data_IF_645358480582
#
_entry.id   IF_645358480582
#
_cell.length_a   1.000
_cell.length_b   1.000
_cell.length_c   1.000
_cell.angle_alpha   90.00
_cell.angle_beta   90.00
_cell.angle_gamma   90.00
#
_symmetry.space_group_name_H-M   'P 1'
#
loop_
_entity.id
_entity.type
_entity.pdbx_description
1 polymer ?
#
# COMPACT_ATOMS: atom_id res chain seq x y z
N UNK A 1 33.26 10.84 -47.69
CA UNK A 1 33.42 9.97 -46.13
C UNK A 1 32.23 11.07 -45.24
N UNK A 2 30.89 11.20 -46.11
CA UNK A 2 30.02 11.88 -44.75
C UNK A 2 28.50 11.46 -44.72
N UNK A 3 28.18 10.63 -44.66
CA UNK A 3 26.62 9.71 -44.64
C UNK A 3 26.81 8.86 -42.79
N UNK A 4 27.96 8.65 -42.39
CA UNK A 4 27.65 7.98 -41.71
C UNK A 4 27.38 8.70 -40.06
N UNK A 5 27.72 10.06 -40.31
CA UNK A 5 26.97 10.85 -38.98
C UNK A 5 25.62 10.96 -38.77
N UNK A 6 24.94 10.77 -39.52
CA UNK A 6 23.35 11.15 -39.03
C UNK A 6 22.58 9.94 -38.84
N UNK A 7 22.84 8.74 -38.90
CA UNK A 7 21.97 7.52 -37.82
C UNK A 7 22.58 7.39 -36.54
N UNK A 8 23.18 8.14 -35.52
CA UNK A 8 23.24 8.44 -34.41
C UNK A 8 22.34 9.28 -33.72
N UNK A 9 21.86 10.06 -34.39
CA UNK A 9 21.04 11.27 -33.83
C UNK A 9 19.93 10.91 -33.24
N UNK A 10 18.81 9.91 -33.63
CA UNK A 10 17.76 9.27 -33.56
C UNK A 10 17.49 8.41 -32.30
N UNK A 11 18.83 8.08 -31.46
CA UNK A 11 18.05 7.01 -30.62
C UNK A 11 17.99 7.78 -28.86
N UNK A 12 17.66 9.39 -29.51
CA UNK A 12 17.09 9.98 -27.68
C UNK A 12 16.11 9.64 -27.77
N UNK A 13 16.03 8.23 -27.19
CA UNK A 13 14.87 7.44 -27.05
C UNK A 13 13.63 8.72 -25.72
N UNK A 14 12.81 9.01 -26.26
CA UNK A 14 12.19 9.65 -25.30
C UNK A 14 11.52 8.91 -23.90
N UNK A 15 12.35 9.36 -23.13
CA UNK A 15 11.91 8.69 -21.55
C UNK A 15 11.07 9.12 -21.65
N UNK A 16 9.90 7.96 -21.47
CA UNK A 16 8.79 7.85 -21.21
C UNK A 16 8.66 8.37 -19.49
N UNK A 17 7.95 9.36 -19.52
CA UNK A 17 7.62 9.45 -18.19
C UNK A 17 6.95 8.95 -17.13
N UNK A 18 7.96 8.12 -15.94
CA UNK A 18 6.79 7.35 -15.34
C UNK A 18 5.61 8.29 -14.50
N UNK A 19 4.95 6.94 -14.81
CA UNK A 19 3.32 7.62 -14.15
C UNK A 19 3.26 7.85 -12.90
N UNK A 20 3.26 8.61 -11.48
CA UNK A 20 3.53 8.90 -10.45
C UNK A 20 1.98 8.13 -9.81
N UNK A 21 1.87 7.57 -9.40
CA UNK A 21 1.04 6.81 -8.43
C UNK A 21 0.96 6.30 -6.83
N UNK A 22 -0.07 6.56 -5.97
CA UNK A 22 0.42 6.69 -4.41
C UNK A 22 -0.89 5.16 -4.16
N UNK A 23 -0.20 4.46 -3.61
CA UNK A 23 -1.39 2.85 -3.27
C UNK A 23 -1.95 3.24 -2.02
N UNK A 24 -3.00 2.96 -2.46
CA UNK A 24 -4.08 2.86 -1.04
C UNK A 24 -4.33 1.25 -0.77
N UNK A 25 -4.57 0.62 0.52
CA UNK A 25 -4.31 -0.80 0.52
C UNK A 25 -4.18 -1.39 1.98
N UNK A 26 -5.21 -2.38 1.90
CA UNK A 26 -4.89 -3.27 3.40
C UNK A 26 -4.48 -4.53 3.25
N UNK A 27 -3.06 -4.51 2.87
CA UNK A 27 -2.22 -6.04 2.38
C UNK A 27 -2.42 -6.77 4.30
N UNK A 28 -3.02 -8.14 4.14
CA UNK A 28 -2.92 -8.89 5.26
C UNK A 28 -1.88 -10.16 5.37
N UNK A 29 -0.52 -9.22 4.69
CA UNK A 29 0.37 -10.55 5.02
C UNK A 29 1.12 -11.23 3.17
N UNK A 30 2.04 -11.50 3.35
CA UNK A 30 2.86 -12.68 2.26
C UNK A 30 1.54 -13.06 1.26
N UNK A 31 1.91 -13.66 0.56
CA UNK A 31 0.68 -14.63 -0.55
C UNK A 31 -0.73 -13.71 -0.59
N UNK A 32 -0.82 -12.74 0.02
CA UNK A 32 -2.40 -12.10 -0.46
C UNK A 32 -2.30 -11.46 -1.35
N UNK A 33 -3.57 -11.35 -2.20
CA UNK A 33 -3.57 -10.61 -3.19
C UNK A 33 -3.35 -9.32 -3.53
N UNK A 34 -3.40 -8.17 -2.25
CA UNK A 34 -2.93 -6.94 -2.36
C UNK A 34 -1.22 -6.65 -2.40
N UNK A 35 -0.95 -7.89 -1.45
CA UNK A 35 0.71 -8.09 -1.53
C UNK A 35 1.47 -8.35 -3.21
N UNK A 36 0.34 -9.23 -3.66
CA UNK A 36 0.92 -9.37 -5.32
C UNK A 36 0.84 -8.00 -6.08
N UNK A 37 -0.32 -7.16 -5.93
CA UNK A 37 -0.48 -5.89 -6.79
C UNK A 37 0.33 -4.80 -6.42
N UNK A 38 0.72 -4.80 -5.11
CA UNK A 38 1.97 -3.91 -4.37
C UNK A 38 3.24 -4.03 -5.53
N UNK A 39 3.95 -5.65 -5.94
CA UNK A 39 4.85 -6.33 -6.11
C UNK A 39 4.83 -6.02 -7.55
N UNK A 40 3.87 -6.14 -8.31
CA UNK A 40 3.10 -5.63 -9.98
C UNK A 40 3.52 -3.89 -9.77
N UNK A 41 3.00 -3.23 -9.60
CA UNK A 41 3.25 -1.95 -9.66
C UNK A 41 4.62 -1.63 -8.93
N UNK A 42 5.02 -1.81 -8.27
CA UNK A 42 6.68 -1.16 -7.37
C UNK A 42 8.01 -1.93 -8.80
N UNK A 43 7.29 -2.74 -9.24
CA UNK A 43 8.35 -3.59 -10.81
C UNK A 43 7.84 -2.85 -11.84
N UNK A 44 6.90 -2.38 -12.11
CA UNK A 44 6.94 -1.78 -13.25
C UNK A 44 7.78 -0.48 -13.71
N UNK A 45 8.22 -1.16 -14.69
CA UNK A 45 9.39 0.39 -15.59
C UNK A 45 8.73 2.05 -15.86
N UNK A 46 7.05 1.11 -15.31
CA UNK A 46 6.26 2.31 -16.15
C UNK A 46 5.36 3.21 -14.97
N UNK A 47 6.44 3.13 -13.64
CA UNK A 47 5.22 3.29 -12.53
C UNK A 47 6.48 4.06 -11.74
N UNK A 48 6.49 4.93 -11.27
CA UNK A 48 7.32 5.97 -9.63
C UNK A 48 6.17 5.55 -8.93
N UNK A 49 6.18 4.81 -7.87
CA UNK A 49 5.14 4.29 -6.87
C UNK A 49 5.86 5.78 -5.36
N UNK A 50 5.04 7.15 -5.54
CA UNK A 50 5.29 7.98 -4.44
C UNK A 50 5.36 7.47 -2.81
N UNK A 51 4.56 7.00 -2.95
CA UNK A 51 3.92 6.13 -1.27
C UNK A 51 2.99 5.20 -0.93
N UNK A 52 2.94 4.27 0.03
CA UNK A 52 1.77 3.37 0.08
C UNK A 52 1.01 3.71 1.48
N UNK A 53 -0.06 4.54 1.72
CA UNK A 53 -1.19 4.35 2.39
C UNK A 53 -1.34 3.23 3.22
N UNK A 54 -1.57 3.26 4.39
CA UNK A 54 -2.38 1.78 4.70
C UNK A 54 -3.06 1.94 5.77
N UNK A 55 -4.67 1.01 5.50
CA UNK A 55 -5.67 1.22 6.26
C UNK A 55 -5.84 -0.09 6.72
N UNK A 56 -6.77 -0.27 8.16
CA UNK A 56 -7.18 -1.52 8.28
C UNK A 56 -8.44 -1.97 7.29
N UNK A 57 -8.28 -3.44 6.66
CA UNK A 57 -9.78 -3.97 6.21
C UNK A 57 -9.10 -5.59 6.00
N UNK A 58 -8.42 -5.95 5.84
CA UNK A 58 -8.24 -7.79 5.67
C UNK A 58 -7.65 -7.95 7.08
N UNK A 59 -6.98 -6.72 7.85
CA UNK A 59 -6.86 -7.19 9.12
C UNK A 59 -5.93 -5.96 9.79
N UNK A 60 -5.50 -5.48 11.17
CA UNK A 60 -5.82 -4.46 11.57
C UNK A 60 -4.46 -3.67 10.96
N UNK A 61 -4.37 -1.95 10.70
CA UNK A 61 -3.53 -1.30 10.32
C UNK A 61 -2.38 -1.36 10.52
N UNK A 62 -2.08 -1.51 11.64
CA UNK A 62 -0.14 -1.47 12.23
C UNK A 62 0.04 -2.79 12.00
N UNK A 63 -0.69 -4.09 11.64
CA UNK A 63 -0.19 -5.06 11.20
C UNK A 63 0.21 -5.30 9.98
N UNK A 64 -1.05 -5.03 8.81
CA UNK A 64 -0.77 -4.50 7.56
C UNK A 64 0.41 -3.01 7.48
N UNK A 65 0.52 -2.22 8.20
CA UNK A 65 1.59 -1.67 7.95
C UNK A 65 2.84 -2.21 8.34
N UNK A 66 3.37 -3.49 9.31
CA UNK A 66 4.39 -4.04 9.49
C UNK A 66 4.43 -5.22 8.33
N UNK A 67 3.43 -5.73 7.80
CA UNK A 67 3.67 -6.86 6.49
C UNK A 67 3.89 -6.03 5.55
N UNK A 68 3.42 -4.31 5.52
CA UNK A 68 3.84 -3.70 4.31
C UNK A 68 5.63 -3.48 4.35
N UNK A 69 6.03 -3.15 5.16
CA UNK A 69 7.40 -2.56 5.80
C UNK A 69 8.34 -3.71 5.51
N UNK A 70 7.87 -4.96 5.62
CA UNK A 70 8.99 -6.16 5.87
C UNK A 70 8.75 -6.47 4.41
N UNK A 71 8.00 -6.46 3.21
CA UNK A 71 7.41 -6.68 2.24
C UNK A 71 8.56 -5.51 1.35
N UNK A 72 8.90 -4.61 1.71
CA UNK A 72 9.81 -3.48 1.11
C UNK A 72 10.46 -4.18 1.31
N UNK A 73 11.31 -4.05 2.52
CA UNK A 73 12.86 -4.68 2.89
C UNK A 73 13.37 -5.61 1.72
N UNK A 74 12.35 -6.72 2.15
CA UNK A 74 12.78 -8.15 0.75
C UNK A 74 12.93 -7.60 0.20
N UNK A 75 12.19 -6.83 -0.54
CA UNK A 75 12.84 -6.24 -2.40
C UNK A 75 13.34 -5.27 -2.08
N UNK A 76 14.42 -4.72 -1.38
CA UNK A 76 15.00 -3.45 -1.42
C UNK A 76 14.65 -2.51 -1.79
N UNK A 77 13.67 -1.71 -1.46
CA UNK A 77 12.73 -0.64 -2.06
C UNK A 77 11.87 0.02 -0.48
N UNK A 78 12.90 0.12 0.51
CA UNK A 78 12.99 1.05 1.46
C UNK A 78 12.87 1.98 1.13
N UNK A 79 13.01 2.87 -0.16
CA UNK A 79 13.25 4.50 -0.38
C UNK A 79 11.74 4.52 -0.87
N UNK A 80 10.81 3.42 -0.57
CA UNK A 80 9.00 3.87 -0.66
C UNK A 80 8.63 4.19 0.86
N UNK A 81 8.46 5.14 1.29
CA UNK A 81 7.43 5.68 2.20
C UNK A 81 6.19 4.49 2.60
N UNK A 82 6.00 4.67 3.67
CA UNK A 82 4.62 3.33 3.87
C UNK A 82 3.89 4.08 5.18
N UNK A 83 2.81 4.84 5.13
CA UNK A 83 1.74 5.72 5.42
C UNK A 83 0.73 5.30 6.33
N UNK A 84 0.94 5.43 7.78
CA UNK A 84 -0.28 4.72 8.33
C UNK A 84 -1.75 5.58 7.97
N UNK A 85 -2.56 5.12 7.68
CA UNK A 85 -4.14 5.28 7.78
C UNK A 85 -4.92 5.51 9.01
N UNK A 86 -6.28 5.20 8.34
CA UNK A 86 -6.91 5.24 9.57
C UNK A 86 -7.05 3.47 10.15
N UNK A 87 -7.62 3.73 11.72
CA UNK A 87 -7.89 2.11 12.34
C UNK A 87 -9.05 1.76 12.53
N UNK A 88 -10.08 2.85 12.18
CA UNK A 88 -11.26 1.82 12.55
C UNK A 88 -12.52 2.75 11.48
N UNK A 89 -13.19 2.10 10.92
CA UNK A 89 -13.76 2.57 9.46
C UNK A 89 -15.11 3.21 9.96
N UNK A 90 -14.98 4.67 9.34
CA UNK A 90 -15.89 5.79 9.90
C UNK A 90 -17.51 5.47 10.19
N UNK A 91 -17.83 4.64 9.66
CA UNK A 91 -19.37 4.50 10.21
C UNK A 91 -19.71 2.87 10.49
N UNK A 92 -18.97 2.12 10.05
CA UNK A 92 -19.34 0.87 10.32
C UNK A 92 -18.71 0.45 11.80
N UNK A 93 -19.10 -0.45 12.57
CA UNK A 93 -18.77 -0.97 13.95
C UNK A 93 -18.80 -2.34 14.08
N UNK A 94 -18.19 -3.10 14.80
CA UNK A 94 -18.10 -4.08 15.06
C UNK A 94 -19.10 -5.01 15.48
N UNK A 95 -20.08 -4.14 16.45
CA UNK A 95 -21.43 -4.75 17.25
C UNK A 95 -22.31 -4.17 16.05
N UNK A 96 -22.29 -3.65 15.54
CA UNK A 96 -23.41 -3.95 14.05
C UNK A 96 -23.36 -4.64 13.08
N UNK A 97 -21.89 -4.97 13.03
CA UNK A 97 -21.72 -6.36 12.19
C UNK A 97 -22.04 -7.48 12.34
N UNK A 98 -21.96 -7.76 13.55
CA UNK A 98 -22.62 -8.61 15.14
C UNK A 98 -24.18 -8.88 14.38
N UNK A 99 -24.79 -7.34 15.00
CA UNK A 99 -26.09 -7.47 14.78
C UNK A 99 -26.91 -8.05 13.53
N UNK A 100 -26.27 -7.53 12.20
CA UNK A 100 -26.46 -7.76 11.32
C UNK A 100 -26.02 -9.60 10.91
N UNK A 101 -25.31 -10.03 11.55
CA UNK A 101 -24.92 -11.65 11.22
C UNK A 101 -26.14 -12.37 11.96
N UNK A 102 -26.25 -11.69 12.80
CA UNK A 102 -27.49 -12.66 13.89
C UNK A 102 -28.57 -12.84 13.22
N UNK A 103 -28.91 -11.55 12.42
CA UNK A 103 -30.29 -11.57 11.48
C UNK A 103 -30.20 -12.01 10.07
N UNK A 104 -28.59 -11.76 9.03
CA UNK A 104 -28.55 -12.30 7.89
C UNK A 104 -27.75 -13.94 7.79
N UNK A 105 -27.13 -13.85 8.56
CA UNK A 105 -26.17 -15.20 8.50
C UNK A 105 -24.62 -14.13 8.30
N UNK A 106 -23.51 -15.36 8.78
CA UNK A 106 -22.26 -14.67 8.50
C UNK A 106 -21.85 -14.55 7.65
N UNK A 107 -21.02 -13.17 7.25
CA UNK A 107 -20.16 -12.71 5.82
C UNK A 107 -19.27 -13.76 5.71
N UNK A 108 -19.13 -13.77 4.25
CA UNK A 108 -18.04 -14.80 3.87
C UNK A 108 -16.92 -14.37 4.59
N UNK A 109 -16.37 -12.87 4.41
CA UNK A 109 -14.84 -12.40 5.36
C UNK A 109 -15.52 -11.36 5.86
N UNK A 110 -14.73 -11.51 7.22
CA UNK A 110 -15.19 -10.53 8.36
C UNK A 110 -13.60 -9.16 8.42
N UNK A 111 -12.68 -9.46 7.65
CA UNK A 111 -11.52 -8.70 7.78
C UNK A 111 -11.08 -8.59 9.24
N UNK A 112 -10.20 -7.81 9.35
CA UNK A 112 -10.04 -7.26 10.86
C UNK A 112 -10.77 -8.05 12.22
N UNK A 113 -12.08 -7.82 11.77
CA UNK A 113 -13.44 -8.08 12.69
C UNK A 113 -13.28 -10.19 13.22
N UNK A 114 -13.05 -10.50 11.54
CA UNK A 114 -13.39 -12.33 11.66
C UNK A 114 -12.84 -13.06 12.92
N UNK A 115 -13.51 -13.55 13.36
CA UNK A 115 -12.92 -14.57 15.13
C UNK A 115 -11.78 -15.06 13.97
N UNK A 116 -11.85 -15.74 13.42
CA UNK A 116 -10.54 -16.91 12.74
C UNK A 116 -9.29 -16.53 13.24
N UNK A 117 -8.96 -15.23 13.62
CA UNK A 117 -7.67 -14.26 13.13
C UNK A 117 -7.67 -13.12 14.53
N UNK A 118 -8.98 -13.36 14.92
CA UNK A 118 -9.11 -11.89 15.32
C UNK A 118 -7.76 -11.55 16.42
N UNK A 119 -7.62 -9.98 16.84
CA UNK A 119 -6.47 -9.74 18.02
C UNK A 119 -6.82 -8.10 17.96
N UNK A 120 -6.79 -7.42 18.70
CA UNK A 120 -6.24 -5.97 19.00
C UNK A 120 -6.06 -5.42 18.14
N UNK A 121 -6.72 -3.91 17.43
CA UNK A 121 -6.62 -3.45 16.87
C UNK A 121 -4.91 -2.94 16.68
N UNK A 122 -4.24 -2.52 17.74
CA UNK A 122 -2.84 -2.30 18.04
C UNK A 122 -1.81 -2.96 18.58
N UNK A 123 -2.52 -4.84 18.01
CA UNK A 123 -1.23 -5.37 18.33
C UNK A 123 -0.86 -5.78 16.92
N UNK A 124 0.38 -6.36 17.42
CA UNK A 124 1.17 -6.96 15.77
C UNK A 124 1.32 -8.25 16.08
N UNK A 125 0.82 -8.86 15.59
CA UNK A 125 1.01 -10.36 16.18
C UNK A 125 2.94 -11.11 15.61
N UNK A 126 3.24 -12.28 15.07
CA UNK A 126 4.09 -12.98 15.01
C UNK A 126 4.03 -12.74 13.46
N UNK A 127 4.95 -12.38 12.47
CA UNK A 127 5.04 -11.95 11.34
C UNK A 127 5.19 -13.57 10.93
N UNK A 128 5.33 -14.28 9.45
CA UNK A 128 6.06 -15.34 9.30
C UNK A 128 7.46 -14.78 8.45
N UNK A 129 6.83 -13.64 7.65
CA UNK A 129 8.20 -13.07 6.82
C UNK A 129 9.28 -12.53 7.68
N UNK A 130 8.39 -12.24 8.91
CA UNK A 130 9.36 -11.58 10.08
C UNK A 130 9.03 -10.00 10.26
N UNK A 131 9.73 -9.57 11.15
CA UNK A 131 9.42 -8.03 12.17
C UNK A 131 10.08 -6.92 11.03
N UNK A 132 9.50 -6.25 10.43
CA UNK A 132 10.32 -4.81 9.82
C UNK A 132 11.31 -4.29 11.05
N UNK A 133 12.42 -3.94 10.67
CA UNK A 133 13.36 -3.34 11.53
C UNK A 133 12.71 -1.11 10.61
N UNK A 134 12.75 -0.90 9.76
CA UNK A 134 12.41 -0.06 9.06
C UNK A 134 11.10 0.34 9.94
N UNK A 135 10.51 2.25 9.77
CA UNK A 135 9.62 2.73 10.94
C UNK A 135 8.95 3.00 9.10
N UNK A 136 7.44 3.57 9.92
CA UNK A 136 6.80 4.21 8.54
C UNK A 136 6.97 5.54 8.52
N UNK A 137 6.14 6.66 8.10
CA UNK A 137 6.43 8.03 7.64
C UNK A 137 5.73 8.39 9.38
N UNK A 138 6.02 9.03 10.02
CA UNK A 138 5.69 9.91 11.35
C UNK A 138 4.59 10.97 10.20
N UNK A 139 3.56 10.77 10.17
CA UNK A 139 2.10 11.42 9.42
C UNK A 139 1.15 10.98 8.96
N UNK A 140 0.09 11.27 8.69
CA UNK A 140 -0.94 10.41 8.53
C UNK A 140 -1.42 10.78 6.91
N UNK A 141 -1.91 9.44 6.68
CA UNK A 141 -2.39 8.84 5.09
C UNK A 141 -3.14 10.34 4.49
N UNK A 142 -3.94 10.66 5.27
CA UNK A 142 -4.93 12.06 4.62
C UNK A 142 -3.99 13.13 4.62
N UNK A 143 -3.32 13.83 4.94
CA UNK A 143 -2.08 14.69 5.13
C UNK A 143 -0.91 14.25 3.87
N UNK A 144 -0.41 13.22 4.14
CA UNK A 144 0.67 12.57 3.20
C UNK A 144 -0.22 12.78 1.90
N UNK A 145 -1.48 12.00 1.84
CA UNK A 145 -2.12 12.60 -0.23
C UNK A 145 -2.72 13.95 -0.71
N UNK A 146 -2.80 14.86 0.34
CA UNK A 146 -3.18 16.13 -0.29
C UNK A 146 -1.42 17.20 -0.14
N UNK A 147 -0.41 16.80 0.23
CA UNK A 147 0.63 17.23 0.41
C UNK A 147 1.49 16.40 -1.12
N UNK A 148 1.15 14.92 -1.74
CA UNK A 148 1.27 14.58 -2.66
C UNK A 148 0.38 14.82 -3.94
N UNK A 149 -0.20 15.26 -3.74
CA UNK A 149 -1.40 15.80 -5.25
C UNK A 149 -1.81 16.95 -5.08
N UNK A 150 -1.80 18.23 -4.08
CA UNK A 150 -1.21 19.63 -4.67
C UNK A 150 -0.80 20.23 -5.31
N UNK A 151 0.84 19.44 -5.47
CA UNK A 151 1.51 20.03 -6.85
C UNK A 151 1.41 20.11 -7.86
N UNK A 152 0.60 18.78 -7.73
CA UNK A 152 0.63 17.90 -9.34
C UNK A 152 -0.75 18.84 -10.17
N UNK A 153 -1.63 19.10 -9.16
CA UNK A 153 -2.72 19.74 -9.63
C UNK A 153 -2.68 21.59 -9.71
N UNK A 154 -1.50 21.99 -9.25
CA UNK A 154 -1.17 23.31 -9.27
C UNK A 154 -0.05 23.95 -10.57
N UNK A 155 0.47 22.21 -11.41
CA UNK A 155 1.46 23.00 -12.29
C UNK A 155 0.87 22.80 -14.03
N UNK A 156 -0.36 22.95 -14.03
CA UNK A 156 -1.31 22.94 -15.04
C UNK A 156 -1.58 24.52 -15.68
#
# INVERSE_FOLDING_TARGET
MAIACLLLANSLGWAQQRRKVIINQDCSGPGGSNMQTLLLLIQSPEVEVLGITVVSGNQWRDEEVAHTLRLLEIIGRTDIPVVPGAVFPLVRRHEETQLWQRRYGKVAFGGAWDERWWHEAFVIPALPEGRPVTKPLDEDAAHFLIHKVRPTILSF
#
